data_IF_688356121596
#
_entry.id   IF_688356121596
#
_cell.length_a   1.000
_cell.length_b   1.000
_cell.length_c   1.000
_cell.angle_alpha   90.00
_cell.angle_beta   90.00
_cell.angle_gamma   90.00
#
_symmetry.space_group_name_H-M   'P 1'
#
loop_
_entity.id
_entity.type
_entity.pdbx_description
1 polymer ?
#
# COMPACT_ATOMS: atom_id res chain seq x y z
N UNK A 1 9.84 7.66 -12.42
CA UNK A 1 10.29 6.84 -13.37
C UNK A 1 10.23 7.91 -14.85
N UNK A 2 10.82 7.77 -15.81
CA UNK A 2 10.38 7.95 -17.36
C UNK A 2 9.52 7.27 -18.23
N UNK A 3 9.21 6.34 -17.71
CA UNK A 3 7.82 4.89 -18.12
C UNK A 3 6.63 5.60 -17.53
N UNK A 4 6.99 6.36 -16.00
CA UNK A 4 5.62 6.45 -15.44
C UNK A 4 4.44 7.38 -16.06
N UNK A 5 3.25 7.18 -16.46
CA UNK A 5 2.33 7.72 -17.61
C UNK A 5 1.84 8.99 -17.11
N UNK A 6 2.18 9.77 -15.92
CA UNK A 6 2.39 10.97 -15.37
C UNK A 6 3.92 11.62 -15.14
N UNK A 7 4.87 11.27 -15.99
CA UNK A 7 6.40 11.82 -15.77
C UNK A 7 6.12 12.98 -16.68
N UNK A 8 5.32 12.98 -18.06
CA UNK A 8 5.28 14.31 -18.74
C UNK A 8 4.55 15.40 -17.95
N UNK A 9 3.55 15.10 -17.45
CA UNK A 9 2.59 16.08 -16.80
C UNK A 9 2.50 16.56 -15.45
N UNK A 10 3.06 18.08 -15.51
CA UNK A 10 3.26 18.77 -14.89
C UNK A 10 2.60 19.58 -13.78
N UNK A 11 0.70 19.34 -14.14
CA UNK A 11 0.24 19.00 -12.74
C UNK A 11 -0.20 17.97 -12.17
N UNK A 12 0.21 16.67 -12.81
CA UNK A 12 0.27 15.64 -11.56
C UNK A 12 1.46 15.72 -10.91
N UNK A 13 3.17 16.07 -11.42
CA UNK A 13 4.13 16.23 -10.73
C UNK A 13 3.97 17.32 -9.45
N UNK A 14 3.26 18.51 -9.72
CA UNK A 14 3.36 19.31 -8.71
C UNK A 14 2.33 18.69 -7.68
N UNK A 15 0.89 17.41 -8.09
CA UNK A 15 0.30 17.14 -6.74
C UNK A 15 0.90 16.41 -6.27
N UNK A 16 1.61 15.30 -6.60
CA UNK A 16 3.22 14.28 -6.06
C UNK A 16 3.77 15.37 -5.02
N UNK A 17 4.46 16.55 -5.73
CA UNK A 17 4.89 17.28 -4.42
C UNK A 17 4.11 17.46 -3.65
N UNK A 18 2.64 18.37 -3.69
CA UNK A 18 2.10 18.54 -2.50
C UNK A 18 1.99 17.37 -1.90
N UNK A 19 2.03 15.84 -1.92
CA UNK A 19 1.30 15.12 -1.16
C UNK A 19 2.49 14.56 -0.37
N UNK A 20 3.76 15.13 -1.33
CA UNK A 20 5.09 14.66 -0.82
C UNK A 20 5.40 15.28 0.92
N UNK A 21 5.40 16.66 0.68
CA UNK A 21 5.05 18.06 1.80
C UNK A 21 4.29 17.56 2.90
N UNK A 22 3.21 17.15 2.59
CA UNK A 22 2.20 16.59 3.60
C UNK A 22 3.15 15.38 4.40
N UNK A 23 3.11 14.53 3.99
CA UNK A 23 4.15 13.50 4.66
C UNK A 23 5.03 14.03 5.49
N UNK A 24 6.07 14.82 4.24
CA UNK A 24 7.43 15.06 5.12
C UNK A 24 7.54 16.04 6.21
N UNK A 25 6.06 16.55 6.28
CA UNK A 25 5.83 17.57 7.40
C UNK A 25 4.96 16.86 8.52
N UNK A 26 4.70 15.93 8.36
CA UNK A 26 3.50 14.81 9.83
C UNK A 26 4.71 14.51 10.40
N UNK A 27 3.98 14.51 11.98
CA UNK A 27 4.38 14.00 13.46
C UNK A 27 3.21 12.70 13.56
N UNK A 28 4.12 12.23 14.51
CA UNK A 28 3.51 11.70 15.31
C UNK A 28 2.67 11.67 16.29
N UNK A 29 1.19 11.46 16.11
CA UNK A 29 0.01 12.29 17.30
C UNK A 29 -0.73 13.49 16.36
N UNK A 30 -0.24 14.30 15.39
CA UNK A 30 -0.90 15.11 14.50
C UNK A 30 -2.19 14.26 13.82
N UNK A 31 -2.80 15.05 13.59
CA UNK A 31 -3.95 15.24 12.43
C UNK A 31 -3.75 14.79 11.11
N UNK A 32 -4.01 13.33 10.61
CA UNK A 32 -4.06 13.44 9.03
C UNK A 32 -4.52 14.61 8.59
N UNK A 33 -3.59 15.21 7.61
CA UNK A 33 -4.52 16.31 6.67
C UNK A 33 -5.47 15.83 5.99
N UNK A 34 -6.90 16.34 6.25
CA UNK A 34 -7.78 16.12 4.60
C UNK A 34 -7.67 16.73 3.15
N UNK A 35 -7.23 15.94 2.85
CA UNK A 35 -7.08 16.58 1.48
C UNK A 35 -8.58 16.23 0.45
N UNK A 36 -8.84 17.23 -0.64
CA UNK A 36 -10.07 17.71 -1.19
C UNK A 36 -8.85 16.95 -2.71
N UNK A 37 -9.89 15.83 -3.02
CA UNK A 37 -9.65 15.46 -4.46
C UNK A 37 -10.25 15.95 -5.80
N UNK A 38 -9.72 16.34 -6.59
CA UNK A 38 -10.47 16.79 -7.81
C UNK A 38 -11.38 15.74 -8.65
N UNK A 39 -12.42 16.06 -9.38
CA UNK A 39 -13.51 15.09 -9.89
C UNK A 39 -12.50 13.90 -10.67
N UNK A 40 -11.36 14.44 -10.95
CA UNK A 40 -10.96 13.62 -12.13
C UNK A 40 -10.32 12.79 -11.33
N UNK A 41 -9.37 12.57 -10.29
CA UNK A 41 -8.72 11.70 -8.67
C UNK A 41 -9.63 10.96 -8.61
N UNK A 42 -11.17 11.52 -8.31
CA UNK A 42 -11.91 10.69 -7.71
C UNK A 42 -12.74 9.62 -8.94
N UNK A 43 -12.56 9.76 -10.11
CA UNK A 43 -13.25 9.14 -11.13
C UNK A 43 -11.72 7.85 -11.64
N UNK A 44 -10.59 8.60 -11.33
CA UNK A 44 -9.70 7.47 -11.85
C UNK A 44 -9.06 6.58 -10.96
N UNK A 45 -9.82 6.72 -9.33
CA UNK A 45 -9.43 5.70 -8.47
C UNK A 45 -10.17 4.39 -9.05
N UNK A 46 -9.68 3.61 -9.73
CA UNK A 46 -9.95 2.14 -10.46
C UNK A 46 -8.86 1.66 -10.48
N UNK A 47 -8.89 -0.22 -10.44
CA UNK A 47 -7.94 -1.10 -10.08
C UNK A 47 -7.48 -1.41 -11.11
N UNK A 48 -7.41 -1.04 -12.32
CA UNK A 48 -6.94 -1.58 -13.68
C UNK A 48 -5.24 -0.75 -14.00
N UNK A 49 -4.30 -1.43 -13.06
CA UNK A 49 -3.14 -0.95 -12.97
C UNK A 49 -2.33 0.08 -12.51
N UNK A 50 -1.81 0.41 -11.34
CA UNK A 50 -0.55 1.26 -11.53
C UNK A 50 0.53 0.41 -11.09
N UNK A 51 1.86 1.14 -11.45
CA UNK A 51 3.37 0.69 -11.02
C UNK A 51 4.07 1.13 -9.59
N UNK A 52 3.10 1.80 -8.98
CA UNK A 52 3.47 2.62 -8.04
C UNK A 52 2.21 2.26 -6.89
N UNK A 53 2.72 1.96 -5.08
CA UNK A 53 1.25 2.18 -4.33
C UNK A 53 0.22 3.65 -4.21
N UNK A 54 -0.77 3.43 -5.02
CA UNK A 54 -1.30 4.34 -4.96
C UNK A 54 -2.52 4.92 -3.74
N UNK A 55 -3.14 5.46 -3.45
CA UNK A 55 -4.45 5.40 -2.65
C UNK A 55 -5.53 4.38 -2.67
N UNK A 56 -5.84 3.57 -3.89
CA UNK A 56 -6.79 2.60 -4.51
C UNK A 56 -5.65 1.18 -4.07
N UNK A 57 -4.53 1.24 -4.07
CA UNK A 57 -4.06 0.08 -3.63
C UNK A 57 -4.09 0.24 -1.58
N UNK A 58 -3.80 0.91 -1.39
CA UNK A 58 -3.67 1.37 0.58
C UNK A 58 -4.95 0.82 0.33
N UNK A 59 -6.18 1.73 0.28
CA UNK A 59 -7.41 1.38 0.54
C UNK A 59 -8.33 0.48 0.26
N UNK A 60 -8.11 -0.28 -0.40
CA UNK A 60 -9.12 -1.68 -1.32
C UNK A 60 -7.83 -2.68 -0.99
N UNK A 61 -6.84 -2.77 -0.99
CA UNK A 61 -5.50 -3.95 -0.65
C UNK A 61 -5.48 -4.07 0.73
N UNK A 62 -4.59 -3.35 1.53
CA UNK A 62 -4.47 -3.70 2.71
C UNK A 62 -5.71 -2.86 4.19
N UNK A 63 -6.52 -1.87 3.51
CA UNK A 63 -7.20 -1.37 4.86
C UNK A 63 -7.97 -2.56 5.31
N UNK A 64 -8.89 -3.21 4.44
CA UNK A 64 -9.92 -4.16 5.08
C UNK A 64 -9.08 -5.15 6.01
N UNK A 65 -8.03 -6.05 5.32
CA UNK A 65 -7.23 -6.93 6.26
C UNK A 65 -6.56 -6.59 7.85
N UNK A 66 -6.21 -5.19 7.66
CA UNK A 66 -5.91 -4.45 8.90
C UNK A 66 -7.42 -4.41 9.87
N UNK A 67 -8.40 -4.21 9.28
CA UNK A 67 -9.28 -4.41 10.54
C UNK A 67 -9.40 -5.64 10.88
N UNK A 68 -9.02 -6.77 10.41
CA UNK A 68 -9.12 -8.02 10.76
C UNK A 68 -7.83 -8.08 12.10
N UNK A 69 -8.28 -8.88 13.33
CA UNK A 69 -7.42 -8.77 14.16
C UNK A 69 -6.62 -9.73 13.98
N UNK A 70 -6.82 -11.20 13.65
CA UNK A 70 -5.50 -11.88 13.30
C UNK A 70 -4.87 -11.17 12.31
N UNK A 71 -5.30 -10.99 11.17
CA UNK A 71 -4.07 -10.57 9.77
C UNK A 71 -3.39 -9.30 10.56
N UNK A 72 -3.95 -8.38 11.23
CA UNK A 72 -3.28 -7.13 12.18
C UNK A 72 -2.07 -7.75 13.16
N UNK A 73 -2.66 -8.85 14.14
CA UNK A 73 -1.25 -9.19 14.59
C UNK A 73 -0.34 -9.82 13.82
N UNK A 74 -0.67 -10.69 12.74
CA UNK A 74 0.14 -11.71 12.07
C UNK A 74 1.19 -9.97 11.55
N UNK A 75 0.88 -8.59 10.73
CA UNK A 75 1.30 -8.16 10.04
C UNK A 75 2.50 -7.67 11.25
N UNK A 76 1.79 -7.07 12.51
CA UNK A 76 2.99 -6.80 13.60
C UNK A 76 3.74 -7.65 13.85
N UNK A 77 3.68 -8.93 14.12
CA UNK A 77 4.68 -9.82 14.38
C UNK A 77 5.92 -9.74 13.04
N UNK A 78 5.46 -9.24 11.75
CA UNK A 78 6.54 -9.06 10.74
C UNK A 78 7.15 -7.97 11.53
N UNK A 79 6.85 -6.68 11.44
CA UNK A 79 7.07 -5.54 12.23
C UNK A 79 8.38 -6.06 13.13
N UNK A 80 7.75 -6.44 14.21
CA UNK A 80 8.37 -6.99 15.54
C UNK A 80 9.48 -7.88 15.29
N UNK A 81 9.50 -9.00 14.38
CA UNK A 81 10.61 -9.23 13.87
C UNK A 81 12.01 -8.83 13.39
N UNK A 82 11.29 -7.04 12.64
CA UNK A 82 12.33 -6.93 11.88
C UNK A 82 13.63 -6.05 12.82
N UNK A 83 12.79 -5.47 14.25
CA UNK A 83 13.80 -4.35 15.17
C UNK A 83 14.81 -5.21 15.51
N UNK A 84 15.95 -4.41 14.90
CA UNK A 84 17.64 -5.49 15.38
C UNK A 84 18.14 -6.13 14.70
N UNK A 85 17.69 -6.64 13.58
CA UNK A 85 17.63 -8.08 12.74
C UNK A 85 19.22 -6.93 11.57
N UNK A 86 19.76 -7.95 11.11
CA UNK A 86 20.86 -7.69 10.01
C UNK A 86 20.17 -7.18 8.79
N UNK A 87 20.63 -6.75 7.59
CA UNK A 87 20.19 -5.98 6.28
C UNK A 87 19.78 -7.46 5.70
N UNK A 88 20.41 -8.42 6.13
CA UNK A 88 20.42 -10.02 5.03
C UNK A 88 19.40 -10.06 5.34
N UNK A 89 18.77 -10.22 6.57
CA UNK A 89 17.59 -11.08 7.49
C UNK A 89 16.22 -9.87 7.59
N UNK A 90 16.43 -8.33 7.12
CA UNK A 90 15.31 -7.14 6.56
C UNK A 90 15.05 -8.08 5.29
N UNK A 91 15.93 -8.25 4.38
CA UNK A 91 15.56 -8.78 2.74
C UNK A 91 15.03 -10.02 2.67
N UNK A 92 14.98 -10.94 3.93
CA UNK A 92 14.14 -12.07 4.26
C UNK A 92 12.67 -12.05 4.35
N UNK A 93 12.77 -11.02 5.72
CA UNK A 93 11.66 -10.61 5.76
C UNK A 93 10.46 -9.58 5.35
N UNK A 94 11.07 -8.93 4.66
CA UNK A 94 10.75 -8.17 3.04
C UNK A 94 10.28 -9.18 1.83
N UNK A 95 10.88 -10.48 1.50
CA UNK A 95 9.74 -11.61 0.96
C UNK A 95 8.82 -12.36 1.58
N UNK A 96 9.10 -12.42 3.02
CA UNK A 96 8.10 -13.09 4.04
C UNK A 96 7.13 -12.24 3.59
N UNK A 97 7.23 -10.86 3.62
CA UNK A 97 5.88 -9.84 3.96
C UNK A 97 5.26 -9.69 1.99
N UNK A 98 6.46 -9.54 1.28
CA UNK A 98 5.74 -10.01 -0.18
C UNK A 98 4.92 -11.19 -0.99
N UNK A 99 5.33 -11.97 -0.16
CA UNK A 99 4.65 -13.26 -0.12
C UNK A 99 3.58 -13.25 0.31
N UNK A 100 2.94 -12.63 1.39
CA UNK A 100 1.58 -13.02 2.36
C UNK A 100 1.01 -11.60 1.86
N UNK A 101 1.25 -10.55 2.78
CA UNK A 101 1.00 -8.97 2.94
C UNK A 101 0.07 -8.51 1.50
N UNK A 102 1.63 -8.94 0.90
CA UNK A 102 0.99 -8.16 -1.13
C UNK A 102 0.52 -9.23 -2.00
N UNK A 103 1.24 -10.51 -1.96
CA UNK A 103 1.03 -11.24 -3.05
C UNK A 103 0.08 -12.68 -2.15
N UNK A 104 -0.45 -12.68 -1.31
CA UNK A 104 -0.66 -13.87 -0.39
C UNK A 104 -1.86 -14.39 -1.03
N UNK A 105 -1.73 -15.60 -0.45
CA UNK A 105 -3.16 -16.80 -1.46
C UNK A 105 -3.69 -17.45 0.30
N UNK A 106 -4.87 -17.87 0.70
CA UNK A 106 -5.58 -18.31 1.54
C UNK A 106 -5.95 -19.67 0.87
N UNK A 107 -6.48 -20.56 1.61
CA UNK A 107 -7.16 -21.96 1.76
C UNK A 107 -8.44 -21.98 2.40
N UNK A 108 -9.73 -21.97 1.60
CA UNK A 108 -10.42 -22.29 2.08
C UNK A 108 -11.27 -23.49 1.88
N UNK A 109 -12.87 -23.45 2.75
CA UNK A 109 -13.13 -24.98 2.67
C UNK A 109 -14.02 -25.11 0.92
N UNK A 110 -13.64 -23.67 0.39
CA UNK A 110 -13.94 -24.28 -1.28
C UNK A 110 -13.18 -23.33 -2.37
N UNK A 111 -12.20 -23.43 -1.69
CA UNK A 111 -10.94 -23.34 -2.90
C UNK A 111 -9.84 -22.35 -2.34
N UNK A 112 -9.00 -22.20 -3.31
CA UNK A 112 -7.86 -21.01 -2.88
C UNK A 112 -8.60 -19.63 -3.00
N UNK A 113 -8.15 -18.09 -2.45
CA UNK A 113 -8.82 -17.16 -2.35
C UNK A 113 -7.46 -16.50 -2.53
N UNK A 114 -7.50 -15.04 -2.89
CA UNK A 114 -6.80 -14.36 -2.55
C UNK A 114 -6.68 -13.21 -0.98
N UNK A 115 -6.01 -12.76 -0.80
CA UNK A 115 -6.03 -11.84 0.66
C UNK A 115 -4.69 -10.94 0.32
N UNK A 116 -3.67 -10.90 -0.51
CA UNK A 116 -2.63 -9.88 -0.48
C UNK A 116 -3.10 -8.93 -1.34
N UNK A 117 -2.83 -8.06 -0.85
CA UNK A 117 -3.30 -6.46 -1.26
C UNK A 117 -3.13 -6.23 -2.61
N UNK A 118 -1.64 -6.53 -3.53
CA UNK A 118 -1.20 -6.27 -4.91
C UNK A 118 -2.26 -7.18 -5.63
N UNK A 119 -2.67 -8.30 -4.84
CA UNK A 119 -3.93 -9.15 -5.78
C UNK A 119 -5.55 -9.11 -5.17
N UNK A 120 -5.15 -8.05 -4.35
CA UNK A 120 -7.04 -7.52 -4.24
C UNK A 120 -7.27 -5.81 -5.01
N UNK A 121 -6.07 -5.48 -5.43
CA UNK A 121 -6.16 -4.23 -6.00
C UNK A 121 -5.61 -3.72 -7.19
N UNK A 122 -5.48 -4.83 -8.00
CA UNK A 122 -5.32 -5.45 -9.45
C UNK A 122 -5.97 -6.72 -10.44
N UNK A 123 -6.80 -5.77 -11.30
CA UNK A 123 -7.79 -6.50 -11.79
C UNK A 123 -7.19 -6.71 -13.58
#
# INVERSE_FOLDING_TARGET
DADHPGFKDTEYRKRRDYFTQIAMSYKHGDKIPRVEYTKKEVETCDPYYTPEPDICHEILGHVPLLADPEFAQFSQEIGLASLGVSDQDISKLAGCYLYTVEFGLCKEKDGIKAYGAGLLSSI
#
